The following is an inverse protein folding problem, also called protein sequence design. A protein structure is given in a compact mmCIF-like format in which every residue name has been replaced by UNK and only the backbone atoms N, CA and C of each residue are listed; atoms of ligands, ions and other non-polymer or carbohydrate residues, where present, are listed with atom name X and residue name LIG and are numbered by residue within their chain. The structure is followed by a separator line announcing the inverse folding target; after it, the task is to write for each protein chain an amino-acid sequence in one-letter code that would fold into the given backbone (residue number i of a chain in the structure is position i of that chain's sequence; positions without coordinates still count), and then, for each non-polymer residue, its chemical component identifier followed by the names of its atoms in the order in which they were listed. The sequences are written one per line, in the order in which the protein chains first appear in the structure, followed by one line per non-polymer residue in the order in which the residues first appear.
data_IF_569026738569
#
_entry.id   IF_569026738569
#
_cell.length_a   1.000
_cell.length_b   1.000
_cell.length_c   1.000
_cell.angle_alpha   90.00
_cell.angle_beta   90.00
_cell.angle_gamma   90.00
#
_symmetry.space_group_name_H-M   'P 1'
#
loop_
_entity.id
_entity.type
_entity.pdbx_description
1 polymer ?
#
# COMPACT_ATOMS: atom_id res chain seq x y z
N UNK A 1 -5.00 20.81 21.46
CA UNK A 1 -3.92 20.15 22.36
C UNK A 1 -3.77 19.04 21.62
N UNK A 2 -2.19 18.49 21.10
CA UNK A 2 -1.63 17.73 20.55
C UNK A 2 -1.65 16.17 21.23
N UNK A 3 -3.02 15.34 20.64
CA UNK A 3 -2.95 13.93 22.01
C UNK A 3 -1.09 13.18 21.94
N UNK A 4 -0.67 12.69 23.03
CA UNK A 4 0.14 12.31 23.06
C UNK A 4 0.12 10.57 22.05
N UNK A 5 1.11 10.24 20.76
CA UNK A 5 1.07 9.26 20.31
C UNK A 5 1.52 8.46 21.73
N UNK A 6 0.34 7.16 21.75
CA UNK A 6 -0.16 6.11 22.62
C UNK A 6 -0.30 4.82 21.89
N UNK A 7 1.06 4.50 22.30
CA UNK A 7 1.04 2.90 21.49
C UNK A 7 1.07 1.81 22.78
N UNK A 8 0.26 0.60 22.39
CA UNK A 8 -0.16 -0.20 23.16
C UNK A 8 0.62 -1.25 22.92
N UNK A 9 1.97 -1.87 23.75
CA UNK A 9 2.27 -3.26 22.94
C UNK A 9 2.22 -4.65 24.05
N UNK A 10 1.28 -5.60 23.41
CA UNK A 10 1.39 -7.07 24.38
C UNK A 10 2.04 -7.68 23.62
N UNK A 11 3.05 -8.78 24.58
CA UNK A 11 3.57 -10.03 24.30
C UNK A 11 2.74 -10.83 25.08
N UNK A 12 2.07 -11.85 24.02
CA UNK A 12 1.34 -13.41 24.24
C UNK A 12 2.06 -13.71 25.01
N UNK A 13 1.77 -14.66 25.88
CA UNK A 13 2.07 -15.44 27.18
C UNK A 13 1.90 -17.22 26.26
N UNK A 14 2.87 -17.43 26.22
CA UNK A 14 2.45 -18.99 25.31
C UNK A 14 3.95 -19.92 25.99
N UNK A 15 3.52 -21.35 26.95
CA UNK A 15 4.09 -21.02 27.98
C UNK A 15 5.25 -22.73 27.13
N UNK A 16 5.11 -22.59 25.89
CA UNK A 16 6.00 -24.16 25.41
C UNK A 16 6.68 -23.28 23.76
N UNK A 17 6.84 -21.93 23.40
CA UNK A 17 7.81 -21.23 22.93
C UNK A 17 8.28 -19.81 23.53
N UNK A 18 9.51 -19.32 22.96
CA UNK A 18 10.02 -18.58 23.21
C UNK A 18 10.01 -17.64 21.89
N UNK A 19 9.00 -17.75 21.13
CA UNK A 19 8.45 -16.60 20.20
C UNK A 19 7.00 -16.79 20.13
N UNK A 20 6.56 -15.86 21.15
CA UNK A 20 5.47 -15.15 21.40
C UNK A 20 4.52 -14.37 20.40
N UNK A 21 3.63 -14.01 20.30
CA UNK A 21 2.87 -13.48 19.36
C UNK A 21 2.93 -11.77 19.78
N UNK A 22 3.47 -10.94 19.25
CA UNK A 22 3.57 -9.24 19.44
C UNK A 22 2.41 -8.96 19.17
N UNK A 23 1.46 -8.24 19.88
CA UNK A 23 0.62 -7.41 19.68
C UNK A 23 0.62 -5.75 19.67
N UNK A 24 0.59 -5.68 19.05
CA UNK A 24 0.94 -3.92 18.76
C UNK A 24 -0.85 -2.93 18.17
N UNK A 25 -1.34 -2.04 19.35
CA UNK A 25 -2.27 -1.37 19.26
C UNK A 25 -1.52 0.35 19.08
N UNK A 26 -1.37 0.81 18.05
CA UNK A 26 -0.82 2.29 17.48
C UNK A 26 -2.41 2.91 17.77
N UNK A 27 -2.40 4.51 18.81
CA UNK A 27 -3.32 4.81 18.16
C UNK A 27 -2.57 6.01 17.45
N UNK A 28 -3.18 6.13 15.97
CA UNK A 28 -2.91 7.20 15.07
C UNK A 28 -3.94 8.54 15.50
N UNK A 29 -3.58 9.74 15.74
CA UNK A 29 -4.56 10.64 15.98
C UNK A 29 -5.03 11.00 14.41
N UNK A 30 -6.12 11.11 14.22
CA UNK A 30 -6.68 11.49 12.91
C UNK A 30 -5.65 12.56 12.35
N UNK A 31 -5.40 12.29 11.52
CA UNK A 31 -4.31 13.49 10.58
C UNK A 31 -6.11 14.48 10.15
N UNK A 32 -6.09 15.67 10.51
CA UNK A 32 -6.90 16.66 9.86
C UNK A 32 -6.70 17.19 8.38
N UNK A 33 -5.30 16.51 7.93
CA UNK A 33 -5.10 17.27 7.05
C UNK A 33 -5.59 16.30 5.53
N UNK A 34 -6.16 16.91 4.84
CA UNK A 34 -6.63 16.30 3.10
C UNK A 34 -5.50 15.66 2.92
N UNK A 35 -5.65 14.05 2.36
CA UNK A 35 -4.42 13.42 1.40
C UNK A 35 -4.50 14.14 0.49
N UNK A 36 -3.43 14.98 0.50
CA UNK A 36 -3.24 15.57 -1.62
C UNK A 36 -2.13 14.61 -1.59
N UNK A 37 -2.60 14.30 -3.04
CA UNK A 37 -1.28 13.32 -4.25
C UNK A 37 -1.16 14.82 -4.67
N UNK A 38 0.54 13.93 -4.72
CA UNK A 38 1.08 15.68 -5.48
C UNK A 38 1.66 15.06 -6.44
N UNK A 39 0.71 14.45 -7.53
CA UNK A 39 0.88 14.75 -9.01
C UNK A 39 1.23 15.30 -9.33
N UNK A 40 2.34 15.73 -10.20
CA UNK A 40 2.15 17.05 -11.03
C UNK A 40 2.01 16.44 -12.67
N UNK A 41 0.49 17.54 -12.62
CA UNK A 41 -0.02 16.85 -13.98
C UNK A 41 0.66 17.12 -15.55
N UNK A 42 1.87 18.24 -15.03
CA UNK A 42 2.24 18.02 -16.57
C UNK A 42 3.26 17.28 -16.82
N UNK A 43 3.14 16.24 -16.19
CA UNK A 43 3.63 14.61 -16.73
C UNK A 43 2.90 13.99 -17.74
N UNK A 44 1.49 13.91 -17.02
CA UNK A 44 0.49 13.89 -17.83
C UNK A 44 0.27 14.37 -19.61
N UNK A 45 0.78 15.32 -19.61
CA UNK A 45 0.81 16.01 -20.96
C UNK A 45 2.28 15.56 -21.71
N UNK A 46 3.03 14.79 -21.20
CA UNK A 46 4.17 14.61 -21.75
C UNK A 46 4.04 12.88 -22.56
N UNK A 47 3.92 12.71 -24.11
CA UNK A 47 3.29 11.50 -24.32
C UNK A 47 4.08 10.72 -24.39
N UNK A 48 5.46 11.07 -24.07
CA UNK A 48 6.72 9.74 -24.45
C UNK A 48 6.36 9.28 -22.70
N UNK A 49 6.57 9.70 -21.69
CA UNK A 49 6.23 9.26 -20.24
C UNK A 49 4.51 8.36 -20.06
N UNK A 50 3.41 9.94 -20.60
CA UNK A 50 2.26 8.88 -20.93
C UNK A 50 2.25 7.30 -21.69
N UNK A 51 2.94 7.35 -22.48
CA UNK A 51 3.09 5.95 -23.67
C UNK A 51 3.84 4.96 -22.82
N UNK A 52 4.59 5.56 -22.09
CA UNK A 52 5.78 4.42 -21.24
C UNK A 52 5.07 3.52 -20.16
N UNK A 53 4.41 4.41 -19.70
CA UNK A 53 3.64 4.18 -18.76
C UNK A 53 2.43 3.15 -18.71
N UNK A 54 1.73 3.89 -19.96
CA UNK A 54 0.48 3.16 -20.51
C UNK A 54 1.20 1.61 -21.38
N UNK A 55 1.89 1.28 -21.36
CA UNK A 55 2.72 0.41 -22.34
C UNK A 55 2.97 -0.90 -21.20
N UNK A 56 4.08 -0.09 -19.76
CA UNK A 56 4.39 -1.02 -18.71
C UNK A 56 3.15 -1.70 -18.08
N UNK A 57 1.73 -0.66 -17.85
CA UNK A 57 0.53 -1.07 -17.35
C UNK A 57 -0.36 -1.98 -18.24
N UNK A 58 -0.17 -2.10 -19.61
CA UNK A 58 -0.92 -2.86 -20.56
C UNK A 58 -0.51 -4.34 -20.11
N UNK A 59 1.32 -4.46 -20.21
CA UNK A 59 2.05 -5.56 -20.25
C UNK A 59 2.06 -6.22 -18.91
N UNK A 60 1.77 -5.46 -17.97
CA UNK A 60 1.97 -6.27 -16.57
C UNK A 60 0.45 -6.97 -16.71
N UNK A 61 -0.61 -5.92 -16.94
CA UNK A 61 -2.02 -6.79 -16.82
C UNK A 61 -2.49 -7.64 -18.14
N UNK A 62 -1.72 -7.76 -19.06
CA UNK A 62 -1.46 -9.11 -20.35
C UNK A 62 -1.10 -9.94 -19.65
N UNK A 63 -0.02 -9.97 -18.65
CA UNK A 63 0.62 -10.95 -18.43
C UNK A 63 0.29 -11.86 -17.30
N UNK A 64 -0.64 -10.99 -16.42
CA UNK A 64 -1.11 -11.38 -14.46
C UNK A 64 -2.21 -11.48 -14.16
N UNK A 65 -3.38 -11.02 -15.79
CA UNK A 65 -4.55 -10.83 -15.32
C UNK A 65 -5.14 -11.99 -15.90
N UNK A 66 -5.14 -13.32 -15.63
CA UNK A 66 -5.55 -14.79 -16.11
C UNK A 66 -6.83 -14.91 -15.38
N UNK A 67 -7.75 -16.04 -15.86
CA UNK A 67 -8.82 -15.77 -15.44
C UNK A 67 -8.95 -16.58 -13.92
N UNK A 68 -8.06 -17.10 -13.57
CA UNK A 68 -7.92 -18.23 -12.40
C UNK A 68 -7.24 -17.05 -11.49
N UNK A 69 -7.19 -15.59 -11.66
CA UNK A 69 -6.49 -14.58 -10.99
C UNK A 69 -7.34 -13.66 -10.48
N UNK A 70 -7.75 -13.04 -9.10
CA UNK A 70 -8.26 -12.48 -8.23
C UNK A 70 -8.35 -11.03 -8.77
N UNK A 71 -8.90 -10.67 -9.40
CA UNK A 71 -8.76 -9.28 -10.00
C UNK A 71 -8.21 -7.94 -9.16
N UNK A 72 -8.74 -8.28 -7.47
CA UNK A 72 -8.23 -7.30 -6.46
C UNK A 72 -6.45 -7.50 -6.10
N UNK A 73 -6.26 -8.96 -6.38
CA UNK A 73 -4.98 -9.34 -5.94
C UNK A 73 -3.94 -8.87 -6.94
N UNK A 74 -4.23 -8.80 -8.37
CA UNK A 74 -3.87 -8.41 -9.05
C UNK A 74 -3.39 -6.48 -9.51
N UNK A 75 -4.87 -5.96 -9.04
CA UNK A 75 -4.70 -4.45 -8.84
C UNK A 75 -3.47 -4.36 -7.54
N UNK A 76 -3.74 -5.14 -6.85
CA UNK A 76 -2.30 -5.09 -5.38
C UNK A 76 -1.50 -4.97 -5.92
N UNK A 77 -1.13 -6.16 -6.19
CA UNK A 77 0.63 -6.75 -7.10
C UNK A 77 0.69 -5.47 -8.05
N UNK A 78 0.37 -5.33 -8.99
CA UNK A 78 0.42 -4.18 -9.87
C UNK A 78 1.04 -2.67 -8.87
N UNK A 79 0.43 -2.19 -8.08
CA UNK A 79 1.02 -0.73 -7.40
C UNK A 79 2.19 -1.33 -6.46
N UNK A 80 2.61 -2.18 -6.24
CA UNK A 80 3.97 -2.75 -5.62
C UNK A 80 5.39 -2.99 -6.83
N UNK A 81 4.99 -2.68 -8.02
CA UNK A 81 5.55 -3.05 -9.36
C UNK A 81 6.15 -1.53 -9.90
N UNK A 82 4.80 -1.04 -10.02
CA UNK A 82 5.09 0.18 -11.16
C UNK A 82 4.81 1.23 -10.55
#
# INVERSE_FOLDING_TARGET
SVQPWTTHTHIENIAWSDHAEITLNLQIPQLSRPWHWRLNPWILRDKATVYTITKQLKTYFEINATEDMDPTTVWAAQKATI
#
